data_IF_743380048674
#
_entry.id   IF_743380048674
#
_cell.length_a   1.000
_cell.length_b   1.000
_cell.length_c   1.000
_cell.angle_alpha   90.00
_cell.angle_beta   90.00
_cell.angle_gamma   90.00
#
_symmetry.space_group_name_H-M   'P 1'
#
loop_
_entity.id
_entity.type
_entity.pdbx_description
1 polymer ?
#
# COMPACT_ATOMS: atom_id res chain seq x y z
N UNK A 1 -10.86 -6.90 36.16
CA UNK A 1 -9.78 -6.19 35.13
C UNK A 1 -10.25 -5.85 33.63
N UNK A 2 -11.50 -5.81 34.07
CA UNK A 2 -12.09 -6.17 32.52
C UNK A 2 -12.68 -4.62 31.65
N UNK A 3 -12.67 -3.64 32.33
CA UNK A 3 -12.76 -1.92 31.74
C UNK A 3 -11.23 -2.14 30.81
N UNK A 4 -10.00 -2.23 31.43
CA UNK A 4 -8.98 -2.28 30.48
C UNK A 4 -9.47 -3.03 29.20
N UNK A 5 -9.81 -4.20 29.46
CA UNK A 5 -9.96 -5.02 27.80
C UNK A 5 -10.47 -3.81 27.11
N UNK A 6 -11.92 -3.71 27.41
CA UNK A 6 -12.97 -2.84 26.92
C UNK A 6 -12.19 -1.46 26.13
N UNK A 7 -11.55 -1.10 27.12
CA UNK A 7 -10.98 0.34 26.57
C UNK A 7 -9.80 0.37 25.32
N UNK A 8 -8.97 -1.31 25.61
CA UNK A 8 -7.72 -0.88 24.80
C UNK A 8 -8.73 -1.55 22.99
N UNK A 9 -9.45 -2.36 23.56
CA UNK A 9 -10.56 -2.78 22.17
C UNK A 9 -11.35 -1.99 21.03
N UNK A 10 -12.09 -1.50 22.11
CA UNK A 10 -12.83 0.18 21.64
C UNK A 10 -11.80 1.14 20.82
N UNK A 11 -10.82 1.66 21.68
CA UNK A 11 -9.55 2.22 20.99
C UNK A 11 -9.01 1.85 19.71
N UNK A 12 -8.37 0.99 20.03
CA UNK A 12 -7.67 -0.32 18.65
C UNK A 12 -8.56 -0.36 17.58
N UNK A 13 -9.75 -0.24 17.96
CA UNK A 13 -10.80 -0.40 16.87
C UNK A 13 -11.47 0.97 16.21
N UNK A 14 -11.19 1.77 16.87
CA UNK A 14 -11.82 3.14 16.40
C UNK A 14 -10.54 3.76 15.99
N UNK A 15 -9.00 3.43 15.91
CA UNK A 15 -7.74 4.18 15.28
C UNK A 15 -7.39 3.37 14.62
N UNK A 16 -8.09 1.72 14.19
CA UNK A 16 -7.87 1.26 12.84
C UNK A 16 -8.53 1.83 11.59
N UNK A 17 -9.94 2.21 12.09
CA UNK A 17 -11.24 2.41 11.15
C UNK A 17 -10.73 3.78 10.53
N UNK A 18 -10.40 4.54 11.84
CA UNK A 18 -10.12 6.24 11.75
C UNK A 18 -8.60 6.62 10.43
N UNK A 19 -8.01 5.56 10.73
CA UNK A 19 -6.35 5.42 10.05
C UNK A 19 -6.75 5.05 8.46
N UNK A 20 -7.91 3.94 8.66
CA UNK A 20 -8.37 3.33 7.50
C UNK A 20 -8.53 4.13 6.22
N UNK A 21 -9.93 5.13 6.64
CA UNK A 21 -10.81 6.36 6.00
C UNK A 21 -10.22 7.21 5.84
N UNK A 22 -9.31 7.90 6.76
CA UNK A 22 -8.13 8.91 6.40
C UNK A 22 -7.41 8.58 5.42
N UNK A 23 -6.67 7.63 5.01
CA UNK A 23 -5.67 6.66 3.85
C UNK A 23 -6.76 6.66 2.88
N UNK A 24 -7.88 6.29 2.77
CA UNK A 24 -8.89 6.13 1.45
C UNK A 24 -9.26 7.80 1.37
N UNK A 25 -9.55 8.58 2.01
CA UNK A 25 -9.80 10.39 1.91
C UNK A 25 -8.56 11.44 1.25
N UNK A 26 -7.73 10.75 1.59
CA UNK A 26 -6.01 11.04 1.54
C UNK A 26 -5.45 11.17 -0.08
N UNK A 27 -5.84 9.92 -0.46
CA UNK A 27 -4.97 9.30 -1.68
C UNK A 27 -6.73 8.80 -2.69
N UNK A 28 -7.50 8.86 -2.22
CA UNK A 28 -9.08 8.69 -3.14
C UNK A 28 -9.25 7.59 -3.86
N UNK A 29 -9.72 7.61 -4.96
CA UNK A 29 -9.92 6.18 -5.62
C UNK A 29 -8.82 5.57 -6.39
N UNK A 30 -7.87 6.99 -6.94
CA UNK A 30 -6.76 6.55 -7.81
C UNK A 30 -5.41 7.00 -6.92
N UNK A 31 -5.33 7.77 -5.82
CA UNK A 31 -4.01 8.10 -5.03
C UNK A 31 -3.25 6.70 -4.99
N UNK A 32 -3.38 5.95 -4.41
CA UNK A 32 -2.73 4.71 -4.28
C UNK A 32 -2.01 4.18 -5.22
N UNK A 33 -3.16 3.98 -6.56
CA UNK A 33 -2.40 3.40 -8.03
C UNK A 33 -1.76 4.61 -8.37
N UNK A 34 -1.84 5.98 -8.70
CA UNK A 34 -0.93 7.07 -9.04
C UNK A 34 0.51 7.03 -7.92
N UNK A 35 0.50 6.68 -7.05
CA UNK A 35 1.59 6.50 -5.92
C UNK A 35 2.61 5.42 -6.29
N UNK A 36 1.84 3.99 -6.86
CA UNK A 36 2.41 3.20 -7.51
C UNK A 36 2.71 3.34 -8.35
N UNK A 37 2.22 3.83 -9.39
CA UNK A 37 2.88 3.91 -10.45
C UNK A 37 3.78 5.09 -10.72
N UNK A 38 3.96 6.03 -9.94
CA UNK A 38 5.42 7.10 -9.64
C UNK A 38 6.25 5.93 -9.17
N UNK A 39 6.20 5.39 -8.31
CA UNK A 39 7.25 4.22 -7.83
C UNK A 39 7.66 3.37 -9.24
N UNK A 40 7.02 2.95 -9.80
CA UNK A 40 7.10 2.32 -10.98
C UNK A 40 8.05 2.68 -12.16
N UNK A 41 7.89 4.06 -12.31
CA UNK A 41 8.12 4.98 -13.25
C UNK A 41 9.46 5.27 -13.27
N UNK A 42 10.42 4.18 -14.15
CA UNK A 42 11.57 4.21 -14.59
C UNK A 42 12.35 5.90 -15.02
N UNK A 43 13.66 6.43 -13.84
CA UNK A 43 13.96 7.41 -14.07
C UNK A 43 15.03 7.61 -15.27
N UNK A 44 15.25 6.92 -16.42
CA UNK A 44 15.91 6.97 -17.43
C UNK A 44 15.67 6.10 -18.55
N UNK A 45 15.03 6.32 -19.97
CA UNK A 45 14.90 5.45 -20.85
C UNK A 45 16.09 5.25 -21.68
N UNK A 46 16.79 3.75 -21.38
CA UNK A 46 17.86 3.52 -21.84
C UNK A 46 17.32 3.14 -23.76
N UNK A 47 18.07 3.62 -24.59
CA UNK A 47 17.20 3.60 -26.20
C UNK A 47 16.98 2.12 -26.48
N UNK A 48 18.44 1.56 -25.84
CA UNK A 48 18.38 -0.12 -26.32
C UNK A 48 17.57 -0.89 -25.81
N UNK A 49 16.87 -0.42 -24.71
CA UNK A 49 15.53 -1.44 -23.72
C UNK A 49 14.30 -1.52 -24.15
N UNK A 50 13.47 -2.35 -24.70
CA UNK A 50 12.34 -2.22 -24.96
C UNK A 50 11.61 -1.44 -23.83
N UNK A 51 10.51 -0.62 -24.26
CA UNK A 51 9.50 -0.07 -23.31
C UNK A 51 8.95 -1.40 -22.41
N UNK A 52 8.57 -2.62 -23.45
CA UNK A 52 8.27 -3.51 -22.82
C UNK A 52 8.58 -4.31 -21.90
N UNK A 53 9.71 -4.33 -21.81
CA UNK A 53 10.52 -4.84 -20.99
C UNK A 53 10.38 -4.32 -19.26
N UNK A 54 10.36 -3.03 -19.49
CA UNK A 54 10.11 -2.24 -17.94
C UNK A 54 8.69 -2.29 -17.47
N UNK A 55 7.81 -2.56 -18.19
CA UNK A 55 6.43 -3.12 -17.93
C UNK A 55 6.14 -4.76 -17.61
N UNK A 56 7.23 -5.67 -18.04
CA UNK A 56 7.29 -6.97 -17.85
C UNK A 56 7.70 -7.48 -16.21
N UNK A 57 7.12 -6.80 -15.20
CA UNK A 57 7.25 -7.42 -13.71
C UNK A 57 8.25 -6.67 -12.88
N UNK A 58 7.20 -6.69 -11.93
CA UNK A 58 8.13 -7.53 -10.78
C UNK A 58 6.86 -8.71 -10.42
N UNK A 59 7.31 -10.01 -10.03
CA UNK A 59 6.53 -10.96 -9.18
C UNK A 59 6.26 -10.57 -8.17
N UNK A 60 4.29 -10.18 -7.67
CA UNK A 60 4.02 -10.20 -6.83
C UNK A 60 5.19 -11.08 -5.53
N UNK A 61 5.80 -10.50 -4.42
CA UNK A 61 6.27 -10.90 -3.71
C UNK A 61 5.22 -11.89 -2.96
N UNK A 62 4.72 -13.05 -3.20
CA UNK A 62 4.31 -14.14 -2.27
C UNK A 62 4.65 -14.12 -1.46
N UNK A 63 3.97 -13.88 -0.17
CA UNK A 63 3.96 -13.64 1.14
C UNK A 63 4.58 -14.86 2.07
N UNK A 64 6.36 -15.44 1.30
CA UNK A 64 6.83 -16.63 2.07
C UNK A 64 7.54 -15.08 3.24
N UNK A 65 6.41 -15.06 4.29
CA UNK A 65 6.88 -15.23 5.49
C UNK A 65 5.82 -15.19 6.41
N UNK A 66 4.92 -16.69 6.48
CA UNK A 66 4.29 -16.74 7.35
C UNK A 66 5.28 -18.38 7.75
N UNK A 67 5.77 -17.48 9.12
CA UNK A 67 6.57 -18.47 10.00
C UNK A 67 6.88 -18.01 11.15
#
# INVERSE_FOLDING_TARGET
NSFVCLGVGVSMVSLVVWQTFSLNQKYGEHGLMKQAARKRHPKYLRHQRSPRQFIRYPKPKTILNEK
#
